data_IF_504431755034
#
_entry.id   IF_504431755034
#
_cell.length_a   1.000
_cell.length_b   1.000
_cell.length_c   1.000
_cell.angle_alpha   90.00
_cell.angle_beta   90.00
_cell.angle_gamma   90.00
#
_symmetry.space_group_name_H-M   'P 1'
#
loop_
_entity.id
_entity.type
_entity.pdbx_description
1 polymer ?
#
# COMPACT_ATOMS: atom_id res chain seq x y z
N UNK A 1 17.83 -4.12 5.18
CA UNK A 1 18.29 -2.72 5.70
C UNK A 1 16.85 -2.33 6.72
N UNK A 2 15.88 -3.65 6.84
CA UNK A 2 14.47 -3.06 7.28
C UNK A 2 14.49 -3.35 8.37
N UNK A 3 15.48 -4.29 8.79
CA UNK A 3 15.65 -4.64 10.71
C UNK A 3 16.13 -3.32 11.46
N UNK A 4 17.01 -2.60 10.96
CA UNK A 4 17.63 -1.09 11.65
C UNK A 4 16.43 -0.08 11.70
N UNK A 5 15.09 -0.67 11.27
CA UNK A 5 13.71 -0.18 11.85
C UNK A 5 12.74 -0.28 12.28
N UNK A 6 13.01 -1.34 12.74
CA UNK A 6 12.30 -2.63 13.57
C UNK A 6 12.45 -1.79 15.19
N UNK A 7 13.17 -1.21 15.75
CA UNK A 7 13.53 -0.76 16.84
C UNK A 7 13.19 0.68 16.93
N UNK A 8 12.58 1.84 16.05
CA UNK A 8 12.56 2.74 16.23
C UNK A 8 10.65 3.23 16.20
N UNK A 9 11.18 3.78 17.76
CA UNK A 9 9.06 3.95 17.54
C UNK A 9 8.41 4.81 17.23
N UNK A 10 8.51 5.09 16.11
CA UNK A 10 8.28 6.60 15.24
C UNK A 10 8.57 6.07 13.73
N UNK A 11 8.40 5.01 13.14
CA UNK A 11 8.66 5.05 11.65
C UNK A 11 6.80 5.07 11.18
N UNK A 12 6.79 6.81 10.58
CA UNK A 12 5.25 6.77 9.95
C UNK A 12 5.80 6.31 8.90
N UNK A 13 4.33 5.85 8.10
CA UNK A 13 3.99 5.56 7.22
C UNK A 13 5.10 5.81 5.67
N UNK A 14 5.29 7.07 5.35
CA UNK A 14 6.04 7.23 4.54
C UNK A 14 7.73 6.52 4.70
N UNK A 15 8.17 6.67 6.15
CA UNK A 15 8.91 6.21 6.70
C UNK A 15 9.58 4.39 6.02
N UNK A 16 8.15 3.65 6.03
CA UNK A 16 8.17 2.42 5.79
C UNK A 16 8.58 2.14 4.15
N UNK A 17 8.62 3.28 3.26
CA UNK A 17 8.86 3.13 2.02
C UNK A 17 9.51 2.46 1.63
N UNK A 18 9.64 1.19 0.46
CA UNK A 18 10.42 0.60 -0.05
C UNK A 18 11.39 1.59 -1.33
N UNK A 19 10.47 2.50 -2.26
CA UNK A 19 10.48 3.01 -3.61
C UNK A 19 9.64 3.93 -3.37
N UNK A 20 10.48 5.02 -3.92
CA UNK A 20 9.99 6.56 -4.11
C UNK A 20 9.36 6.93 -5.54
N UNK A 21 8.64 7.91 -6.30
CA UNK A 21 8.63 8.10 -7.04
C UNK A 21 8.21 9.55 -6.75
N UNK A 22 8.97 10.14 -7.34
CA UNK A 22 8.92 11.79 -7.27
C UNK A 22 9.29 12.64 -8.68
N UNK A 23 9.27 11.52 -9.67
CA UNK A 23 9.36 12.31 -11.37
C UNK A 23 8.31 11.99 -11.95
N UNK A 24 6.98 13.48 -12.39
CA UNK A 24 6.67 12.98 -13.48
C UNK A 24 7.55 12.58 -14.52
N UNK A 25 5.86 11.54 -14.90
CA UNK A 25 6.34 11.11 -16.56
C UNK A 25 6.66 9.66 -15.99
N UNK A 26 6.58 9.26 -14.92
CA UNK A 26 7.78 8.12 -14.36
C UNK A 26 7.31 6.69 -15.20
N UNK A 27 7.73 5.82 -15.92
CA UNK A 27 6.82 4.66 -16.58
C UNK A 27 7.52 3.10 -15.92
N UNK A 28 6.66 2.05 -15.72
CA UNK A 28 7.89 1.21 -15.32
C UNK A 28 6.81 -0.23 -15.86
N UNK A 29 7.39 -0.78 -16.24
CA UNK A 29 6.91 -2.22 -16.95
C UNK A 29 7.25 -3.56 -16.15
N UNK A 30 6.44 -4.53 -16.18
CA UNK A 30 6.99 -6.00 -15.99
C UNK A 30 7.97 -5.90 -14.57
N UNK A 31 7.77 -5.59 -13.64
CA UNK A 31 7.85 -5.63 -12.33
C UNK A 31 7.64 -5.18 -11.21
N UNK A 32 7.99 -6.07 -10.28
CA UNK A 32 7.69 -6.27 -8.43
C UNK A 32 8.09 -5.57 -7.69
N UNK A 33 7.40 -4.80 -7.16
CA UNK A 33 7.50 -4.09 -5.42
C UNK A 33 7.05 -4.49 -4.73
N UNK A 34 7.82 -4.67 -3.31
CA UNK A 34 7.21 -5.76 -2.83
C UNK A 34 8.25 -4.81 -1.35
N UNK A 35 6.59 -4.91 -0.38
CA UNK A 35 7.52 -4.61 1.36
C UNK A 35 6.99 -5.82 2.33
N UNK A 36 7.80 -7.04 2.03
CA UNK A 36 7.81 -8.13 2.79
C UNK A 36 7.67 -8.16 4.75
N UNK A 37 7.70 -7.30 5.04
CA UNK A 37 7.48 -6.40 6.14
C UNK A 37 5.62 -7.29 6.87
N UNK A 38 5.87 -8.43 7.57
CA UNK A 38 4.80 -8.85 8.07
C UNK A 38 4.35 -8.69 9.24
N UNK A 39 3.61 -7.89 9.85
CA UNK A 39 3.72 -8.07 11.36
C UNK A 39 3.29 -9.01 11.70
N UNK A 40 3.14 -10.43 11.61
CA UNK A 40 2.75 -11.40 12.17
C UNK A 40 4.44 -11.99 12.58
N UNK A 41 5.36 -11.46 12.41
CA UNK A 41 7.00 -11.97 12.22
C UNK A 41 7.47 -11.10 13.98
N UNK A 42 6.64 -10.39 14.34
CA UNK A 42 6.76 -9.80 15.67
C UNK A 42 6.64 -10.39 16.83
N UNK A 43 7.94 -11.36 16.77
CA UNK A 43 7.47 -12.24 18.46
C UNK A 43 8.19 -11.68 19.73
N UNK A 44 7.65 -11.10 20.53
CA UNK A 44 8.05 -10.95 21.63
C UNK A 44 8.72 -11.87 22.70
N UNK A 45 9.46 -12.36 22.83
CA UNK A 45 10.14 -13.45 23.44
C UNK A 45 10.15 -12.14 24.92
N UNK A 46 9.21 -12.78 25.71
CA UNK A 46 9.12 -12.65 27.09
C UNK A 46 10.33 -13.89 27.88
N UNK A 47 11.03 -13.62 28.93
CA UNK A 47 11.66 -14.73 29.34
C UNK A 47 10.99 -15.66 30.42
N UNK A 48 9.84 -15.29 30.47
CA UNK A 48 8.94 -16.43 31.48
C UNK A 48 7.66 -16.66 30.95
N UNK A 49 7.01 -16.45 29.56
CA UNK A 49 6.22 -17.24 28.85
C UNK A 49 6.05 -16.88 27.53
N UNK A 50 6.36 -17.60 26.65
CA UNK A 50 6.04 -17.74 25.26
C UNK A 50 4.35 -17.96 25.09
N UNK A 51 3.93 -16.41 24.97
CA UNK A 51 3.26 -15.79 24.62
C UNK A 51 3.55 -15.11 23.60
N UNK A 52 2.79 -15.92 22.31
CA UNK A 52 2.61 -14.84 20.51
C UNK A 52 1.45 -14.01 20.85
N UNK A 53 2.48 -12.61 21.57
CA UNK A 53 1.08 -11.83 21.44
C UNK A 53 1.89 -11.05 20.47
N UNK A 54 0.81 -11.25 19.24
CA UNK A 54 0.67 -10.38 18.12
C UNK A 54 0.77 -9.07 18.67
N UNK A 55 1.45 -7.85 18.55
CA UNK A 55 2.17 -6.68 19.28
C UNK A 55 1.25 -5.76 17.97
N UNK A 56 0.14 -5.50 17.94
CA UNK A 56 -0.47 -4.54 16.90
C UNK A 56 0.02 -3.11 17.24
N UNK A 57 1.37 -2.76 16.75
CA UNK A 57 2.03 -1.57 16.98
C UNK A 57 2.02 -0.92 15.17
N UNK A 58 1.43 0.31 14.82
CA UNK A 58 2.02 0.42 13.68
C UNK A 58 2.38 -0.33 12.22
N UNK A 59 1.92 -1.20 11.73
CA UNK A 59 2.43 -2.06 11.10
C UNK A 59 2.62 -1.55 9.05
N UNK A 60 2.52 -0.60 9.19
CA UNK A 60 2.70 0.35 8.03
C UNK A 60 3.83 -0.65 6.74
N UNK A 61 3.80 -1.11 5.99
CA UNK A 61 4.67 -1.94 4.83
C UNK A 61 4.41 -1.08 3.16
N UNK A 62 5.15 -0.08 3.48
CA UNK A 62 4.72 0.86 1.86
C UNK A 62 5.45 0.11 0.96
N UNK A 63 5.23 -0.50 -0.07
CA UNK A 63 6.02 -1.11 -1.37
C UNK A 63 6.27 0.46 -2.46
N UNK A 64 5.22 0.99 -2.55
CA UNK A 64 5.76 2.23 -3.20
C UNK A 64 5.15 3.09 -2.99
N UNK A 65 5.58 4.38 -2.76
CA UNK A 65 4.75 5.74 -3.33
C UNK A 65 5.05 6.16 -4.11
N UNK A 66 3.90 7.51 -4.91
CA UNK A 66 4.30 8.22 -5.91
C UNK A 66 4.22 9.53 -4.91
N UNK A 67 4.87 10.35 -4.67
CA UNK A 67 5.00 11.37 -3.90
C UNK A 67 4.95 13.11 -5.04
N UNK A 68 3.99 13.82 -5.40
CA UNK A 68 3.81 14.28 -5.92
C UNK A 68 4.29 14.78 -7.50
N UNK A 69 4.14 13.09 -7.86
CA UNK A 69 4.54 13.04 -9.79
C UNK A 69 3.16 12.77 -10.27
N UNK A 70 3.06 13.63 -11.06
CA UNK A 70 2.34 13.47 -12.27
C UNK A 70 2.22 12.27 -13.62
N UNK A 71 1.37 11.80 -14.10
CA UNK A 71 1.14 11.02 -15.37
C UNK A 71 2.37 9.88 -15.03
N UNK A 72 2.35 9.52 -13.87
CA UNK A 72 2.88 7.72 -13.70
C UNK A 72 2.34 6.68 -14.60
N UNK A 73 3.05 5.65 -14.87
CA UNK A 73 2.53 4.75 -15.71
C UNK A 73 3.02 3.75 -15.07
N UNK A 74 2.09 2.26 -14.85
CA UNK A 74 2.49 1.17 -14.06
C UNK A 74 1.70 0.07 -15.59
N UNK A 75 2.31 -0.90 -15.99
CA UNK A 75 2.19 -1.68 -17.06
C UNK A 75 2.17 -3.08 -16.23
N UNK A 76 1.60 -3.92 -16.16
CA UNK A 76 2.12 -5.11 -15.64
C UNK A 76 2.86 -5.21 -14.57
N UNK A 77 2.47 -4.52 -13.54
CA UNK A 77 3.61 -4.53 -12.49
C UNK A 77 2.86 -5.17 -11.23
N UNK A 78 3.42 -5.67 -10.24
CA UNK A 78 3.16 -6.26 -8.95
C UNK A 78 3.56 -5.53 -7.72
N UNK A 79 2.62 -5.03 -6.72
CA UNK A 79 2.80 -4.59 -5.62
C UNK A 79 2.28 -5.08 -4.62
N UNK A 80 3.30 -5.75 -3.50
CA UNK A 80 2.94 -6.98 -2.81
C UNK A 80 3.06 -5.76 -1.20
N UNK A 81 2.56 -6.42 -0.49
CA UNK A 81 2.39 -5.97 0.55
C UNK A 81 1.22 -6.16 2.01
N UNK A 82 1.60 -5.60 2.80
CA UNK A 82 0.31 -5.32 3.70
C UNK A 82 -0.32 -4.85 3.90
N UNK A 83 -0.10 -3.56 5.20
CA UNK A 83 -1.02 -2.49 5.32
C UNK A 83 -0.28 -1.37 4.55
N UNK A 84 -0.85 -0.51 4.21
CA UNK A 84 -0.30 0.46 3.11
C UNK A 84 0.42 0.49 2.16
N UNK A 85 0.26 -0.48 1.36
CA UNK A 85 1.20 -1.59 0.22
C UNK A 85 1.23 -0.32 -1.20
N UNK A 86 0.32 0.53 -1.63
CA UNK A 86 0.51 1.88 -2.21
C UNK A 86 0.09 2.97 -1.78
N UNK A 87 0.91 4.00 -1.77
CA UNK A 87 0.69 5.37 -1.15
C UNK A 87 0.95 6.24 -2.49
N UNK A 88 -0.43 7.02 -2.83
CA UNK A 88 -0.63 8.29 -4.26
C UNK A 88 -0.72 8.97 -3.10
N UNK A 89 0.35 10.13 -3.02
CA UNK A 89 0.26 11.96 -2.65
C UNK A 89 0.60 12.72 -3.28
N UNK A 90 -0.14 13.76 -3.33
CA UNK A 90 0.06 14.80 -3.94
C UNK A 90 1.20 15.66 -3.09
N UNK A 91 1.73 15.62 -1.89
CA UNK A 91 3.21 16.00 -1.62
C UNK A 91 3.36 16.91 -1.37
N UNK A 92 2.37 17.82 -1.65
CA UNK A 92 1.89 19.58 -1.34
C UNK A 92 0.16 20.20 -1.82
N UNK A 93 -0.06 20.18 -1.20
CA UNK A 93 -1.75 20.68 -1.32
C UNK A 93 -1.36 21.02 -2.89
N UNK A 94 -2.70 21.04 -3.51
CA UNK A 94 -3.31 21.91 -4.78
C UNK A 94 -2.78 20.80 -6.19
N UNK A 95 -1.49 20.12 -6.02
CA UNK A 95 -1.38 19.56 -6.95
C UNK A 95 -2.51 18.18 -7.42
N UNK A 96 -2.11 18.53 -8.87
CA UNK A 96 -2.68 17.68 -9.50
C UNK A 96 -2.10 16.33 -9.95
N UNK A 97 -2.19 15.07 -9.15
CA UNK A 97 -1.00 13.83 -9.46
C UNK A 97 -2.18 12.70 -9.82
N UNK A 98 -1.65 12.69 -10.85
CA UNK A 98 -2.04 10.77 -12.24
C UNK A 98 -1.54 10.14 -12.25
N UNK A 99 -1.84 9.23 -11.28
CA UNK A 99 -1.34 7.33 -11.85
C UNK A 99 -2.28 6.65 -12.44
N UNK A 100 -1.25 5.75 -13.33
CA UNK A 100 -2.67 5.11 -14.31
C UNK A 100 -1.90 3.54 -13.93
N UNK A 101 -2.36 2.83 -13.48
CA UNK A 101 -2.21 1.34 -13.49
C UNK A 101 -2.82 0.24 -14.84
N UNK A 102 -2.07 -0.53 -15.45
CA UNK A 102 -2.84 -1.24 -16.17
C UNK A 102 -2.30 -2.70 -16.48
N UNK A 103 -3.77 -3.64 -16.25
CA UNK A 103 -2.69 -5.00 -15.85
C UNK A 103 -2.24 -5.38 -14.91
N UNK A 104 -1.98 -4.09 -13.90
CA UNK A 104 -0.99 -4.44 -12.82
C UNK A 104 -1.96 -5.54 -11.24
N UNK A 105 -1.37 -6.12 -10.67
CA UNK A 105 -1.52 -6.76 -9.29
C UNK A 105 -1.14 -5.72 -8.06
N UNK A 106 -2.00 -6.13 -7.02
CA UNK A 106 -1.68 -5.18 -6.28
C UNK A 106 -2.47 -6.17 -4.64
N UNK A 107 -1.61 -6.29 -4.23
CA UNK A 107 -2.43 -6.88 -3.03
C UNK A 107 -1.82 -6.22 -1.53
N UNK A 108 -2.88 -6.73 -0.49
CA UNK A 108 -2.61 -6.49 1.04
C UNK A 108 -3.56 -6.96 1.59
N UNK A 109 -3.54 -6.15 3.10
CA UNK A 109 -5.01 -6.08 3.89
C UNK A 109 -5.41 -4.92 4.86
N UNK A 110 -4.99 -3.57 4.69
CA UNK A 110 -5.17 -2.96 5.55
C UNK A 110 -4.86 -1.53 4.58
N UNK A 111 -5.91 -0.51 4.29
CA UNK A 111 -5.70 0.21 3.50
C UNK A 111 -4.84 0.20 2.74
N UNK A 112 -4.88 -0.60 1.71
CA UNK A 112 -3.76 -0.66 1.13
C UNK A 112 -3.45 -0.11 -0.38
N UNK A 113 -4.68 0.72 -0.96
CA UNK A 113 -4.10 1.57 -1.53
C UNK A 113 -4.53 2.71 -1.13
N UNK A 114 -4.03 3.75 -1.25
CA UNK A 114 -4.08 4.99 0.13
C UNK A 114 -3.85 6.22 -0.68
N UNK A 115 -4.27 7.26 -0.12
CA UNK A 115 -3.48 8.88 -0.14
C UNK A 115 -4.77 9.50 -1.17
N UNK A 116 -3.91 11.01 -1.71
CA UNK A 116 -4.94 12.10 -1.66
C UNK A 116 -4.90 12.11 -3.41
N UNK A 117 -4.11 11.53 -4.19
CA UNK A 117 -3.68 11.45 -5.20
C UNK A 117 -5.20 10.66 -6.37
N UNK A 118 -5.01 11.12 -7.40
CA UNK A 118 -6.03 10.69 -8.82
C UNK A 118 -5.37 9.61 -9.13
N UNK A 119 -5.81 8.52 -9.18
CA UNK A 119 -5.82 6.86 -9.60
C UNK A 119 -6.34 6.18 -10.41
N UNK A 120 -6.29 5.56 -11.65
CA UNK A 120 -7.14 4.72 -12.62
C UNK A 120 -6.44 3.66 -12.88
N UNK A 121 -6.97 2.74 -12.49
CA UNK A 121 -7.24 1.28 -12.40
C UNK A 121 -7.70 0.67 -13.13
N UNK A 122 -6.62 0.05 -14.25
CA UNK A 122 -7.46 -0.61 -15.97
C UNK A 122 -7.14 -2.09 -15.68
N UNK A 123 -8.32 -2.67 -16.22
CA UNK A 123 -7.53 -4.38 -16.01
C UNK A 123 -7.08 -4.91 -15.10
N UNK A 124 -6.62 -4.65 -13.88
CA UNK A 124 -6.01 -4.91 -12.85
C UNK A 124 -6.89 -5.56 -11.92
N UNK A 125 -5.63 -6.68 -11.28
CA UNK A 125 -6.56 -7.34 -10.17
C UNK A 125 -5.56 -6.71 -8.64
N UNK A 126 -6.77 -6.63 -7.62
CA UNK A 126 -7.15 -5.87 -6.85
C UNK A 126 -7.38 -7.16 -5.79
N UNK A 127 -6.29 -7.81 -4.57
CA UNK A 127 -6.31 -8.94 -3.93
C UNK A 127 -6.21 -8.36 -2.65
N UNK A 128 -6.99 -8.65 -1.41
CA UNK A 128 -7.36 -8.86 -0.44
C UNK A 128 -6.87 -10.35 0.14
N UNK A 129 -5.99 -9.44 1.19
CA UNK A 129 -4.91 -10.53 2.14
C UNK A 129 -5.94 -11.64 3.10
N UNK A 130 -6.96 -10.84 3.81
CA UNK A 130 -7.42 -10.58 5.14
C UNK A 130 -6.62 -10.02 6.14
N UNK A 131 -7.03 -9.39 7.51
CA UNK A 131 -6.49 -8.83 8.34
C UNK A 131 -6.59 -9.44 9.39
N UNK A 132 -5.69 -9.30 10.25
CA UNK A 132 -5.39 -9.65 11.43
C UNK A 132 -6.97 -9.43 12.44
N UNK A 133 -7.20 -8.16 12.02
CA UNK A 133 -8.74 -7.75 12.44
C UNK A 133 -9.50 -8.24 12.35
N UNK A 134 -10.79 -8.17 12.72
CA UNK A 134 -12.30 -8.35 12.32
C UNK A 134 -12.73 -7.41 10.69
N UNK A 135 -11.73 -7.03 10.17
CA UNK A 135 -11.96 -6.49 9.06
C UNK A 135 -10.93 -5.56 7.90
N UNK A 136 -11.32 -5.95 6.54
CA UNK A 136 -10.06 -5.32 5.82
C UNK A 136 -10.26 -4.07 5.07
N UNK A 137 -9.70 -3.42 4.66
CA UNK A 137 -9.95 -2.36 3.96
C UNK A 137 -8.97 -2.31 2.33
N UNK A 138 -9.54 -2.17 1.62
CA UNK A 138 -8.92 -2.34 -0.11
C UNK A 138 -8.37 -0.95 0.03
N UNK A 139 -9.20 0.16 -0.02
CA UNK A 139 -8.67 1.41 -0.09
C UNK A 139 -9.16 2.63 1.15
N UNK A 140 -8.47 3.43 1.22
CA UNK A 140 -8.41 4.69 1.65
C UNK A 140 -8.13 6.06 1.34
N UNK A 141 -8.83 6.51 0.59
CA UNK A 141 -8.55 7.70 0.18
C UNK A 141 -8.94 8.90 0.56
N UNK A 142 -7.93 9.80 0.65
CA UNK A 142 -7.82 10.67 1.70
C UNK A 142 -7.89 12.03 0.22
N UNK A 143 -8.90 11.76 -1.07
CA UNK A 143 -9.32 12.87 -1.89
C UNK A 143 -9.54 14.14 -1.22
N UNK A 144 -8.89 15.40 -1.36
CA UNK A 144 -9.23 16.51 -1.05
C UNK A 144 -10.85 17.38 -1.57
N UNK A 145 -11.28 17.76 -1.14
CA UNK A 145 -13.02 17.92 -1.36
C UNK A 145 -12.64 18.84 -2.45
N UNK A 146 -11.82 19.60 -3.26
CA UNK A 146 -11.54 20.36 -4.50
C UNK A 146 -10.97 19.60 -5.51
N UNK A 147 -10.76 17.93 -5.16
CA UNK A 147 -10.08 17.28 -6.65
C UNK A 147 -11.44 16.58 -7.54
N UNK A 148 -11.16 16.83 -8.87
CA UNK A 148 -12.16 16.47 -9.71
C UNK A 148 -12.35 14.98 -9.69
N UNK A 149 -11.47 14.02 -9.10
CA UNK A 149 -11.40 12.24 -9.35
C UNK A 149 -10.27 12.51 -8.04
N UNK A 150 -10.94 11.33 -7.51
CA UNK A 150 -9.76 9.74 -6.73
C UNK A 150 -9.25 9.05 -7.53
N UNK A 151 -9.60 8.14 -6.49
CA UNK A 151 -9.66 6.82 -7.21
C UNK A 151 -10.56 5.71 -8.08
N UNK A 152 -10.57 5.49 -9.39
CA UNK A 152 -11.01 4.62 -10.43
C UNK A 152 -10.78 3.05 -10.64
N UNK A 153 -11.14 2.25 -10.59
CA UNK A 153 -11.74 1.23 -10.85
C UNK A 153 -12.24 0.38 -11.81
N UNK A 154 -11.83 0.57 -13.15
CA UNK A 154 -12.11 -0.12 -14.19
C UNK A 154 -12.24 -1.51 -15.27
N UNK A 155 -13.04 -2.13 -14.57
CA UNK A 155 -12.37 -3.66 -15.81
C UNK A 155 -11.81 -4.43 -14.32
N UNK A 156 -11.62 -3.79 -13.46
CA UNK A 156 -10.27 -4.44 -12.19
C UNK A 156 -11.28 -5.59 -11.62
N UNK A 157 -10.34 -6.68 -11.45
CA UNK A 157 -10.87 -8.02 -10.45
C UNK A 157 -10.41 -7.45 -9.25
N UNK A 158 -11.56 -7.80 -8.62
CA UNK A 158 -11.54 -7.77 -6.30
C UNK A 158 -11.35 -9.32 -6.69
N UNK A 159 -10.49 -10.01 -5.54
CA UNK A 159 -10.25 -11.04 -5.23
C UNK A 159 -9.50 -10.96 -3.95
N UNK A 160 -9.68 -12.29 -3.09
CA UNK A 160 -9.37 -12.77 -1.55
C UNK A 160 -8.39 -13.76 -1.56
N UNK A 161 -7.77 -14.16 -1.07
CA UNK A 161 -7.29 -14.97 -0.10
C UNK A 161 -8.19 -16.55 0.23
N UNK A 162 -9.13 -16.27 0.59
CA UNK A 162 -9.88 -17.18 1.39
C UNK A 162 -9.55 -17.18 3.04
N UNK A 163 -8.75 -16.08 3.40
CA UNK A 163 -8.41 -15.81 4.90
C UNK A 163 -10.11 -15.24 5.76
N UNK A 164 -10.31 -15.57 6.65
CA UNK A 164 -11.20 -14.90 7.50
C UNK A 164 -11.15 -13.21 7.63
N UNK A 165 -11.90 -12.52 7.25
CA UNK A 165 -12.02 -11.20 7.48
C UNK A 165 -10.99 -10.54 5.80
N UNK A 166 -10.99 -11.15 4.42
CA UNK A 166 -10.18 -10.19 4.01
C UNK A 166 -11.32 -9.99 2.70
N UNK A 167 -12.56 -9.76 2.45
CA UNK A 167 -13.72 -9.07 2.62
C UNK A 167 -14.71 -8.39 3.83
#
# INVERSE_FOLDING_TARGET
MFDSLKDKPTVSTPGSTIAWIRNTGFQAKNITFENAWNRGDTVTQTPTAITTQLVQTFNQAVALTVDGADKVQFENVRFLGFQDTLFLTAGASGKVIRSFFHRSYIEGDTDFIFGDGTAYFLKSEIKSRGALKNYSYIAAPSTHVDAKFGFVFNECKFTHDGTPNAL
#
